data_IF_850983976064
#
_entry.id   IF_850983976064
#
_cell.length_a   1.000
_cell.length_b   1.000
_cell.length_c   1.000
_cell.angle_alpha   90.00
_cell.angle_beta   90.00
_cell.angle_gamma   90.00
#
_symmetry.space_group_name_H-M   'P 1'
#
loop_
_entity.id
_entity.type
_entity.pdbx_description
1 polymer ?
#
# COMPACT_ATOMS: atom_id res chain seq x y z
N UNK A 1 -13.34 -6.90 2.05
CA UNK A 1 -12.60 -8.26 1.54
C UNK A 1 -12.25 -8.87 2.55
N UNK A 2 -12.38 -10.34 2.69
CA UNK A 2 -11.18 -10.87 3.96
C UNK A 2 -10.86 -11.65 2.77
N UNK A 3 -9.51 -12.20 3.35
CA UNK A 3 -8.26 -12.80 2.26
C UNK A 3 -8.74 -14.19 2.86
N UNK A 4 -8.46 -15.45 2.17
CA UNK A 4 -8.19 -16.46 2.68
C UNK A 4 -7.04 -17.60 2.13
N UNK A 5 -7.12 -18.96 2.14
CA UNK A 5 -5.96 -19.25 1.80
C UNK A 5 -6.33 -19.63 0.11
N UNK A 6 -4.95 -19.42 -0.67
CA UNK A 6 -4.55 -19.71 -1.78
C UNK A 6 -3.83 -20.70 -2.07
N UNK A 7 -4.05 -21.78 -3.35
CA UNK A 7 -3.22 -22.56 -3.71
C UNK A 7 -2.26 -22.77 -5.51
N UNK A 8 -1.75 -23.18 -4.82
CA UNK A 8 -0.21 -22.91 -5.95
C UNK A 8 0.35 -24.19 -6.11
N UNK A 9 0.38 -24.93 -7.45
CA UNK A 9 0.42 -26.31 -7.56
C UNK A 9 0.13 -26.88 -6.51
N UNK A 10 1.12 -27.94 -5.99
CA UNK A 10 1.17 -28.42 -4.40
C UNK A 10 1.21 -27.88 -3.20
N UNK A 11 1.19 -26.67 -3.28
CA UNK A 11 1.56 -25.47 -2.16
C UNK A 11 0.39 -25.32 -2.20
N UNK A 12 -0.18 -24.64 -0.78
CA UNK A 12 -0.88 -23.53 0.38
C UNK A 12 -0.59 -22.32 0.87
N UNK A 13 -0.83 -21.42 0.40
CA UNK A 13 -0.46 -19.78 1.12
C UNK A 13 -1.69 -19.29 1.40
N UNK A 14 -1.34 -18.99 2.67
CA UNK A 14 -2.38 -18.41 3.72
C UNK A 14 -2.11 -17.11 3.61
N UNK A 15 -3.57 -15.91 2.91
CA UNK A 15 -3.37 -14.72 2.67
C UNK A 15 -3.94 -13.47 3.96
N UNK A 16 -4.44 -14.12 4.65
CA UNK A 16 -5.21 -13.49 6.03
C UNK A 16 -4.33 -12.26 6.51
N UNK A 17 -2.92 -12.34 6.31
CA UNK A 17 -2.26 -11.35 7.17
C UNK A 17 -2.66 -9.99 6.44
N UNK A 18 -3.52 -10.08 5.17
CA UNK A 18 -3.29 -9.18 4.48
C UNK A 18 -5.22 -8.94 4.45
N UNK A 19 -5.89 -8.78 5.61
CA UNK A 19 -7.23 -8.74 6.07
C UNK A 19 -7.09 -7.61 6.56
N UNK A 20 -8.37 -6.27 5.82
CA UNK A 20 -8.18 -5.53 6.57
C UNK A 20 -7.53 -4.95 7.86
N UNK A 21 -7.82 -4.06 8.23
CA UNK A 21 -7.83 -3.93 9.96
C UNK A 21 -7.58 -2.55 9.91
N UNK A 22 -7.80 -2.11 11.35
CA UNK A 22 -8.00 -0.61 11.75
C UNK A 22 -6.83 -0.17 12.83
N UNK A 23 -5.77 0.69 12.43
CA UNK A 23 -5.07 1.06 13.86
C UNK A 23 -5.44 2.55 14.38
N UNK A 24 -4.70 3.16 15.87
CA UNK A 24 -4.95 4.33 16.31
C UNK A 24 -3.85 4.88 16.33
N UNK A 25 -3.83 5.90 15.92
CA UNK A 25 -2.41 6.78 15.75
C UNK A 25 -2.68 8.04 15.98
N UNK A 26 -1.56 8.44 16.88
CA UNK A 26 -1.48 9.58 17.36
C UNK A 26 -1.00 10.71 16.50
N UNK A 27 -1.68 11.30 15.84
CA UNK A 27 -1.31 12.55 14.62
C UNK A 27 -1.26 14.26 15.88
N UNK A 28 0.01 14.68 15.75
CA UNK A 28 -0.23 16.35 16.42
C UNK A 28 -0.82 16.11 18.01
N UNK A 29 -1.27 14.80 18.54
CA UNK A 29 -1.61 14.96 19.68
C UNK A 29 -3.77 14.56 19.43
N UNK A 30 -3.65 14.42 18.47
CA UNK A 30 -5.24 13.84 18.29
C UNK A 30 -5.17 12.68 17.68
N UNK A 31 -6.01 11.55 18.10
CA UNK A 31 -6.53 10.38 17.88
C UNK A 31 -6.95 10.32 17.00
N UNK A 32 -6.56 9.41 15.88
CA UNK A 32 -7.04 9.14 14.64
C UNK A 32 -7.47 7.66 14.25
N UNK A 33 -8.60 6.87 13.80
CA UNK A 33 -8.42 5.80 13.40
C UNK A 33 -7.98 5.85 11.93
N UNK A 34 -6.94 4.93 11.54
CA UNK A 34 -6.45 4.65 10.23
C UNK A 34 -7.31 3.17 9.69
N UNK A 35 -7.78 2.98 8.75
CA UNK A 35 -7.98 2.33 8.08
C UNK A 35 -7.21 1.28 7.59
N UNK A 36 -6.62 0.60 7.29
CA UNK A 36 -5.72 -0.54 6.26
C UNK A 36 -6.17 -1.32 5.69
N UNK A 37 -5.99 -1.23 4.12
CA UNK A 37 -6.37 -2.26 3.48
C UNK A 37 -5.47 -2.40 2.23
N UNK A 38 -5.43 -3.95 1.91
CA UNK A 38 -4.68 -4.20 0.11
C UNK A 38 -5.61 -4.41 -0.82
N UNK A 39 -4.69 -4.16 -1.94
CA UNK A 39 -4.83 -4.37 -3.57
C UNK A 39 -4.76 -6.23 -3.38
N UNK A 40 -4.89 -6.35 -4.58
CA UNK A 40 -4.50 -7.51 -4.95
C UNK A 40 -3.01 -7.58 -5.70
N UNK A 41 -1.95 -6.91 -4.72
CA UNK A 41 -0.65 -6.88 -5.23
C UNK A 41 -0.26 -7.41 -5.36
N UNK A 42 -0.22 -9.00 -4.43
CA UNK A 42 0.28 -10.46 -4.63
C UNK A 42 0.31 -11.16 -6.35
N UNK A 43 -0.89 -10.37 -6.92
CA UNK A 43 -1.61 -11.42 -8.10
C UNK A 43 -1.05 -10.20 -8.64
N UNK A 44 -0.07 -10.81 -10.36
CA UNK A 44 0.23 -9.52 -11.02
C UNK A 44 0.00 -10.26 -12.39
N UNK A 45 0.12 -9.33 -13.38
CA UNK A 45 -0.52 -9.37 -14.96
C UNK A 45 0.56 -10.12 -15.47
N UNK A 46 1.90 -10.64 -15.34
CA UNK A 46 2.50 -11.41 -15.66
C UNK A 46 2.31 -12.69 -16.12
N UNK A 47 2.10 -13.32 -16.83
CA UNK A 47 1.59 -14.31 -17.38
C UNK A 47 2.78 -15.58 -17.40
N UNK A 48 2.79 -16.57 -16.42
CA UNK A 48 4.37 -17.19 -16.15
C UNK A 48 4.47 -17.90 -15.11
N UNK A 49 4.07 -16.76 -13.94
CA UNK A 49 4.65 -16.91 -12.56
C UNK A 49 3.94 -17.92 -11.26
N UNK A 50 2.78 -18.28 -11.93
CA UNK A 50 1.88 -18.63 -10.70
C UNK A 50 1.03 -19.67 -11.40
N UNK A 51 -0.47 -19.60 -10.65
CA UNK A 51 -2.06 -19.65 -11.29
C UNK A 51 -2.46 -18.86 -11.34
N UNK A 52 -3.73 -18.80 -12.78
CA UNK A 52 -4.51 -17.56 -12.58
C UNK A 52 -5.67 -17.64 -11.70
N UNK A 53 -5.76 -16.24 -10.91
CA UNK A 53 -6.82 -15.46 -10.47
C UNK A 53 -7.71 -15.20 -11.02
N UNK A 54 -8.83 -15.47 -11.17
CA UNK A 54 -10.14 -14.77 -11.91
C UNK A 54 -10.57 -13.52 -11.36
N UNK A 55 -9.80 -11.89 -11.56
CA UNK A 55 -10.19 -10.57 -11.02
C UNK A 55 -11.11 -9.79 -11.79
N UNK A 56 -11.97 -9.72 -11.67
CA UNK A 56 -13.37 -8.41 -12.40
C UNK A 56 -12.78 -8.51 -13.75
N UNK A 57 -12.76 -9.61 -14.92
CA UNK A 57 -12.60 -9.70 -16.02
C UNK A 57 -11.18 -9.42 -16.59
N UNK A 58 -10.22 -9.25 -15.67
CA UNK A 58 -8.42 -9.18 -15.45
C UNK A 58 -7.92 -10.92 -15.20
N UNK A 59 -6.87 -11.19 -16.17
CA UNK A 59 -6.23 -12.48 -15.51
C UNK A 59 -5.22 -11.80 -14.92
N UNK A 60 -5.05 -12.60 -14.08
CA UNK A 60 -3.96 -12.15 -13.04
C UNK A 60 -2.96 -13.04 -12.47
N UNK A 61 -2.03 -13.49 -11.94
CA UNK A 61 -1.12 -14.54 -11.66
C UNK A 61 -0.47 -14.31 -10.42
N UNK A 62 -0.76 -15.40 -9.13
CA UNK A 62 -0.02 -15.62 -8.08
C UNK A 62 1.48 -15.43 -8.57
N UNK A 63 1.84 -14.62 -7.38
CA UNK A 63 3.57 -14.31 -7.38
C UNK A 63 3.91 -14.59 -6.34
N UNK A 64 4.63 -15.51 -6.04
CA UNK A 64 5.35 -16.15 -4.98
C UNK A 64 6.45 -15.23 -4.24
N UNK A 65 7.39 -14.36 -5.00
CA UNK A 65 7.92 -13.34 -4.62
C UNK A 65 7.25 -12.21 -3.72
N UNK A 66 5.99 -12.11 -4.58
CA UNK A 66 5.17 -10.95 -3.90
C UNK A 66 4.24 -11.22 -2.56
N UNK A 67 4.24 -12.69 -2.71
CA UNK A 67 3.68 -13.03 -0.98
C UNK A 67 4.44 -13.21 0.00
N UNK A 68 5.72 -13.58 -0.54
CA UNK A 68 6.81 -13.36 0.47
C UNK A 68 6.77 -12.02 0.98
N UNK A 69 7.23 -11.01 0.26
CA UNK A 69 7.26 -9.47 0.37
C UNK A 69 5.83 -9.27 1.28
N UNK A 70 5.21 -9.53 1.27
CA UNK A 70 3.55 -8.86 1.50
C UNK A 70 3.59 -9.44 3.02
N UNK A 71 4.19 -10.30 3.40
CA UNK A 71 4.11 -10.44 5.72
C UNK A 71 5.10 -9.36 5.55
N UNK A 72 6.25 -8.88 5.40
CA UNK A 72 6.81 -7.41 5.54
C UNK A 72 6.31 -6.34 5.34
N UNK A 73 5.44 -6.45 4.56
CA UNK A 73 3.95 -5.22 4.00
C UNK A 73 3.28 -4.86 4.84
N UNK A 74 2.81 -6.13 5.62
CA UNK A 74 1.89 -5.90 6.47
C UNK A 74 2.56 -5.88 7.72
N UNK A 75 3.52 -6.30 8.21
CA UNK A 75 3.52 -5.84 9.46
C UNK A 75 4.39 -4.65 9.70
N UNK A 76 5.15 -4.01 8.73
CA UNK A 76 5.28 -2.64 8.24
C UNK A 76 3.86 -1.83 8.58
N UNK A 77 3.00 -1.95 8.18
CA UNK A 77 1.67 -1.01 7.42
C UNK A 77 0.72 -1.33 9.44
N UNK A 78 1.21 -2.09 10.18
CA UNK A 78 0.72 -2.30 11.70
C UNK A 78 1.40 -1.36 12.45
N UNK A 79 2.34 -0.73 12.21
CA UNK A 79 3.21 0.67 13.39
C UNK A 79 4.32 1.20 12.44
N UNK A 80 5.25 0.43 11.86
CA UNK A 80 6.27 1.47 11.39
C UNK A 80 6.15 1.94 10.33
N UNK A 81 4.75 2.15 9.28
CA UNK A 81 4.64 3.09 8.51
C UNK A 81 4.15 4.48 8.76
N UNK A 82 3.39 4.62 10.01
CA UNK A 82 2.95 5.62 10.90
C UNK A 82 4.36 7.03 11.08
N UNK A 83 5.47 6.56 11.63
CA UNK A 83 6.46 7.45 11.41
C UNK A 83 7.55 7.33 10.43
N UNK A 84 7.59 6.99 9.48
CA UNK A 84 8.17 6.71 7.88
C UNK A 84 8.28 7.88 7.28
N UNK A 85 8.71 8.14 6.33
CA UNK A 85 8.67 9.42 5.55
C UNK A 85 8.75 8.17 3.99
N UNK A 86 7.40 8.89 3.37
CA UNK A 86 7.05 9.05 1.98
C UNK A 86 7.44 10.01 0.70
N UNK A 87 7.83 9.29 -0.79
CA UNK A 87 7.55 10.05 -1.66
C UNK A 87 6.24 10.12 -2.06
N UNK A 88 5.76 11.75 -2.32
CA UNK A 88 4.37 11.44 -2.83
C UNK A 88 4.61 11.61 -4.37
N UNK A 89 3.45 10.94 -5.28
CA UNK A 89 3.50 11.06 -6.53
C UNK A 89 1.73 11.67 -7.11
N UNK A 90 2.00 12.25 -7.55
CA UNK A 90 0.66 12.83 -8.37
C UNK A 90 0.69 12.72 -9.63
N UNK A 91 -0.71 11.92 -10.47
CA UNK A 91 -0.44 11.45 -11.61
C UNK A 91 -1.56 12.81 -12.04
N UNK A 92 -1.13 13.37 -13.15
CA UNK A 92 -1.78 14.31 -13.82
C UNK A 92 -2.42 13.66 -15.15
N UNK A 93 -3.58 13.80 -15.51
CA UNK A 93 -3.96 13.69 -16.88
C UNK A 93 -4.92 14.64 -17.15
N UNK A 94 -4.24 15.13 -18.63
CA UNK A 94 -4.59 16.46 -19.07
C UNK A 94 -4.07 17.34 -18.50
N UNK A 95 -3.06 17.22 -17.42
CA UNK A 95 -3.11 18.95 -16.44
C UNK A 95 -3.75 19.07 -15.01
N UNK A 96 -5.00 18.32 -15.00
CA UNK A 96 -5.00 18.04 -13.65
C UNK A 96 -4.99 16.62 -12.89
N UNK A 97 -5.04 17.14 -11.77
CA UNK A 97 -3.78 15.99 -10.84
C UNK A 97 -5.25 15.18 -10.43
N UNK A 98 -5.09 13.91 -10.85
CA UNK A 98 -6.60 12.89 -10.48
C UNK A 98 -6.13 12.30 -9.75
N UNK A 99 -4.85 11.77 -9.55
CA UNK A 99 -4.62 10.91 -8.48
C UNK A 99 -3.25 11.37 -7.64
N UNK A 100 -3.42 10.71 -6.27
CA UNK A 100 -2.13 11.44 -5.34
C UNK A 100 -1.88 10.15 -4.90
N UNK A 101 -0.63 9.24 -4.92
CA UNK A 101 0.09 7.90 -4.84
C UNK A 101 0.89 8.85 -3.64
N UNK A 102 1.64 7.74 -2.80
CA UNK A 102 2.90 7.64 -1.89
C UNK A 102 3.75 6.54 -2.02
N UNK A 103 5.09 6.50 -2.55
CA UNK A 103 5.89 5.51 -2.06
C UNK A 103 6.70 5.39 -1.15
N UNK A 104 6.79 4.44 -0.62
CA UNK A 104 7.65 4.20 0.51
C UNK A 104 8.51 2.94 0.16
N UNK A 105 9.92 3.39 0.53
CA UNK A 105 11.05 2.38 0.23
C UNK A 105 11.51 1.77 1.45
N UNK A 106 10.99 0.51 1.81
CA UNK A 106 11.76 -0.09 2.83
C UNK A 106 13.29 -0.48 2.89
N UNK A 107 14.30 0.11 2.12
CA UNK A 107 15.24 -0.86 1.70
C UNK A 107 15.83 -2.04 1.17
N UNK A 108 16.79 -2.57 0.31
CA UNK A 108 16.94 -3.41 -0.31
C UNK A 108 16.36 -3.64 -1.90
N UNK A 109 15.69 -2.39 -2.02
CA UNK A 109 14.82 -2.16 -3.19
C UNK A 109 13.28 -2.61 -3.00
N UNK A 110 12.75 -2.91 -1.66
CA UNK A 110 11.66 -2.90 -1.87
C UNK A 110 10.41 -1.96 -1.31
N UNK A 111 9.95 -1.78 -2.48
CA UNK A 111 8.66 -0.63 -2.79
C UNK A 111 7.44 -0.90 -2.49
N UNK A 112 6.74 -0.13 -1.90
CA UNK A 112 5.15 -0.17 -1.23
C UNK A 112 4.98 1.35 -1.59
N UNK A 113 3.37 0.96 -2.47
CA UNK A 113 2.63 2.19 -2.70
C UNK A 113 1.36 2.42 -2.01
N UNK A 114 1.22 3.27 -1.68
CA UNK A 114 -0.11 3.59 -0.72
C UNK A 114 -1.14 4.82 -1.74
N UNK A 115 -2.36 4.65 -1.39
CA UNK A 115 -2.99 5.89 -1.46
C UNK A 115 -3.67 6.39 -0.28
N UNK A 116 -3.46 7.45 0.61
CA UNK A 116 -4.58 7.83 1.78
C UNK A 116 -5.03 8.88 1.26
N UNK A 117 -6.49 8.70 1.51
CA UNK A 117 -7.87 9.23 1.83
C UNK A 117 -8.36 9.61 3.14
N UNK A 118 -9.02 10.93 2.86
CA UNK A 118 -9.87 11.18 4.48
C UNK A 118 -11.43 10.29 3.99
N UNK A 119 -12.23 9.66 5.43
CA UNK A 119 -13.32 9.21 5.22
C UNK A 119 -14.12 10.36 5.98
N UNK A 120 -15.34 10.53 5.38
CA UNK A 120 -16.60 11.13 5.69
C UNK A 120 -16.83 11.70 7.00
N UNK A 121 -16.66 10.36 7.99
CA UNK A 121 -16.42 9.99 9.49
C UNK A 121 -15.52 11.19 9.67
N UNK A 122 -15.51 11.71 11.37
CA UNK A 122 -14.35 12.75 11.89
C UNK A 122 -13.25 12.04 12.52
N UNK A 123 -11.99 12.35 12.23
CA UNK A 123 -10.63 11.75 12.60
C UNK A 123 -10.33 10.06 11.95
N UNK A 124 -10.95 10.00 10.95
CA UNK A 124 -10.66 8.68 10.41
C UNK A 124 -10.12 8.88 8.62
N UNK A 125 -9.07 8.03 8.61
CA UNK A 125 -8.41 7.78 7.18
C UNK A 125 -8.29 6.59 7.03
N UNK A 126 -8.02 6.32 4.86
CA UNK A 126 -8.04 5.12 4.94
C UNK A 126 -6.39 5.21 4.44
N UNK A 127 -5.74 3.98 4.50
CA UNK A 127 -4.39 3.57 3.13
C UNK A 127 -4.97 2.67 2.90
N UNK A 128 -4.90 2.55 1.71
CA UNK A 128 -4.90 1.81 0.25
C UNK A 128 -3.71 1.19 0.32
N UNK A 129 -2.97 0.01 0.54
CA UNK A 129 -1.37 -0.26 -0.38
C UNK A 129 -2.04 -0.84 -1.73
N UNK A 130 -1.79 -0.32 -2.53
CA UNK A 130 -2.04 -0.07 -4.21
C UNK A 130 -1.10 -1.58 -4.94
N UNK A 131 0.08 -1.60 -4.39
CA UNK A 131 0.90 -2.26 -4.78
C UNK A 131 2.53 -2.54 -4.17
N UNK A 132 3.16 -3.32 -3.66
CA UNK A 132 4.61 -3.90 -3.50
C UNK A 132 4.85 -4.66 -4.15
N UNK A 133 6.42 -4.61 -4.34
CA UNK A 133 7.13 -5.23 -5.37
C UNK A 133 8.80 -4.52 -4.50
N UNK A 134 9.66 -5.59 -5.10
CA UNK A 134 11.31 -5.41 -4.90
C UNK A 134 11.05 -4.43 -6.41
N UNK A 135 12.02 -3.31 -6.87
CA UNK A 135 12.09 -2.72 -7.70
C UNK A 135 13.15 -3.09 -8.70
N UNK A 136 13.92 -4.22 -8.29
CA UNK A 136 15.33 -5.12 -9.32
C UNK A 136 14.59 -6.19 -9.90
N UNK A 137 13.12 -6.63 -9.12
CA UNK A 137 12.33 -7.65 -9.99
C UNK A 137 11.55 -6.69 -11.69
N UNK A 138 11.52 -5.34 -11.55
CA UNK A 138 10.86 -4.46 -12.70
C UNK A 138 11.77 -3.69 -13.20
N UNK A 139 13.40 -3.40 -12.86
CA UNK A 139 13.89 -2.31 -13.86
C UNK A 139 12.74 -0.99 -13.45
N UNK A 140 12.38 -0.57 -12.39
CA UNK A 140 11.71 0.29 -12.29
C UNK A 140 12.92 1.43 -11.44
N UNK A 141 12.43 2.93 -12.09
CA UNK A 141 13.14 3.48 -11.09
C UNK A 141 12.22 4.57 -10.85
N UNK A 142 12.54 4.70 -9.88
CA UNK A 142 11.11 5.59 -8.15
C UNK A 142 11.68 7.12 -8.84
N UNK A 143 10.55 7.44 -8.73
CA UNK A 143 10.01 8.72 -9.38
C UNK A 143 11.08 9.52 -8.73
N UNK A 144 12.06 10.62 -9.15
CA UNK A 144 13.06 11.32 -9.25
C UNK A 144 12.10 12.68 -8.70
N UNK A 145 12.55 13.83 -7.93
CA UNK A 145 12.35 15.12 -7.41
C UNK A 145 10.99 15.22 -6.77
N UNK A 146 10.38 14.22 -6.25
CA UNK A 146 9.27 14.82 -6.06
C UNK A 146 9.60 14.50 -3.97
N UNK A 147 8.70 15.34 -3.57
CA UNK A 147 8.83 16.04 -2.08
C UNK A 147 8.88 14.19 -1.11
N UNK A 148 9.74 14.15 -0.19
CA UNK A 148 9.29 13.57 0.89
C UNK A 148 8.99 14.10 2.13
N UNK A 149 8.00 13.46 2.59
CA UNK A 149 6.71 14.03 3.72
C UNK A 149 6.66 12.92 5.04
N UNK A 150 7.36 13.12 6.18
CA UNK A 150 6.64 11.94 7.15
C UNK A 150 5.61 12.00 6.97
N UNK A 151 4.69 9.96 7.41
CA UNK A 151 3.44 10.25 7.23
C UNK A 151 2.63 11.10 8.26
N UNK A 152 2.78 11.30 9.14
CA UNK A 152 2.33 11.93 10.11
C UNK A 152 2.20 13.33 9.90
N UNK A 153 2.81 14.06 9.01
CA UNK A 153 2.47 15.44 7.88
C UNK A 153 1.13 15.34 6.82
N UNK A 154 1.43 14.18 6.21
CA UNK A 154 0.36 13.38 5.41
C UNK A 154 -0.69 13.36 6.13
N UNK A 155 -1.04 12.56 7.10
CA UNK A 155 -2.05 12.34 7.68
C UNK A 155 -2.81 14.17 8.13
N UNK A 156 -1.95 14.27 8.51
CA UNK A 156 -2.32 15.36 9.55
C UNK A 156 -3.45 16.42 8.62
N UNK A 157 -2.33 17.13 7.18
CA UNK A 157 -2.92 17.34 6.34
C UNK A 157 -4.35 16.97 5.61
N UNK A 158 -4.34 15.57 5.43
CA UNK A 158 -5.56 15.02 5.30
C UNK A 158 -6.85 15.10 5.91
N UNK A 159 -6.83 15.32 6.79
CA UNK A 159 -7.77 15.26 8.30
C UNK A 159 -7.76 17.22 8.54
N UNK A 160 -6.78 17.82 8.41
CA UNK A 160 -7.38 19.44 8.57
C UNK A 160 -6.58 20.03 10.11
N UNK A 161 -6.14 18.39 10.30
CA UNK A 161 -4.89 18.90 11.83
C UNK A 161 -3.84 19.71 11.47
N UNK A 162 -4.68 21.27 12.44
CA UNK A 162 -2.92 21.98 12.87
C UNK A 162 -1.87 21.65 12.93
N UNK A 163 -0.75 22.20 12.59
CA UNK A 163 0.87 21.93 13.19
C UNK A 163 0.48 22.68 14.41
N UNK A 164 1.25 21.67 15.47
CA UNK A 164 1.77 22.29 16.66
C UNK A 164 2.27 23.91 16.59
#
# INVERSE_FOLDING_TARGET
>A
MSYGTFVAGNLRYDLRHLDPFSVKVRVHGVLVDVDVSFSFHVFTDQKGRGPCFPHHAEERYFCVKRYQLSHTVAAFMRGPFFDASVRRHVRSVGGEPQEQYFCTDLGHGDIIWTRISRRERQNRVRVWVVSAYNRDWQGMVLPRGQGLFRVQKVLASKLGIPRP
#
